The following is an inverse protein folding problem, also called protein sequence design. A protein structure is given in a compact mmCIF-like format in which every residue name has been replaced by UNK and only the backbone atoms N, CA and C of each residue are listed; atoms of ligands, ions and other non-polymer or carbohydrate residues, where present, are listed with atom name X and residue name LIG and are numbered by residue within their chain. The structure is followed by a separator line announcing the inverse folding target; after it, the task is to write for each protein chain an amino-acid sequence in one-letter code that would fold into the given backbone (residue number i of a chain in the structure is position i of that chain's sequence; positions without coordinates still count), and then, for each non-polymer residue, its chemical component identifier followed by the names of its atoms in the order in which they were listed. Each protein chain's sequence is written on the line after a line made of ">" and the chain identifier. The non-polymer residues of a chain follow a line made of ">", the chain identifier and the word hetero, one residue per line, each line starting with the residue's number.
data_IF_203537072976
#
_entry.id   IF_203537072976
#
_cell.length_a   1.000
_cell.length_b   1.000
_cell.length_c   1.000
_cell.angle_alpha   90.00
_cell.angle_beta   90.00
_cell.angle_gamma   90.00
#
_symmetry.space_group_name_H-M   'P 1'
#
loop_
_entity.id
_entity.type
_entity.pdbx_description
1 polymer ?
#
# COMPACT_ATOMS: atom_id res chain seq x y z
N UNK A 1 -53.37 31.03 -12.36
CA UNK A 1 -52.08 30.49 -13.38
C UNK A 1 -51.07 30.23 -12.14
N UNK A 2 -50.78 28.65 -11.80
CA UNK A 2 -49.91 29.08 -10.82
C UNK A 2 -49.51 27.36 -10.59
N UNK A 3 -48.81 26.83 -11.59
CA UNK A 3 -48.24 24.87 -11.63
C UNK A 3 -46.97 25.09 -11.98
N UNK A 4 -46.32 26.09 -12.25
CA UNK A 4 -44.60 26.01 -12.32
C UNK A 4 -43.88 25.91 -11.57
N UNK A 5 -44.37 26.89 -10.27
CA UNK A 5 -42.64 26.76 -9.39
C UNK A 5 -42.67 25.42 -8.19
N UNK A 6 -43.98 24.30 -8.20
CA UNK A 6 -43.72 23.29 -7.46
C UNK A 6 -42.69 22.14 -8.27
N UNK A 7 -42.75 22.17 -9.54
CA UNK A 7 -41.97 21.05 -10.16
C UNK A 7 -40.34 22.07 -9.93
N UNK A 8 -40.02 22.75 -9.89
CA UNK A 8 -38.75 23.73 -10.21
C UNK A 8 -38.03 23.47 -8.41
N UNK A 9 -38.78 22.88 -7.68
CA UNK A 9 -38.09 22.75 -6.29
C UNK A 9 -37.75 21.56 -6.02
N UNK A 10 -39.04 20.46 -7.09
CA UNK A 10 -38.39 19.10 -6.62
C UNK A 10 -36.71 18.67 -7.10
N UNK A 11 -36.91 19.28 -8.77
CA UNK A 11 -35.92 19.27 -9.56
C UNK A 11 -34.79 19.99 -8.66
N UNK A 12 -34.74 21.06 -8.28
CA UNK A 12 -33.67 21.64 -7.30
C UNK A 12 -33.25 20.70 -6.05
N UNK A 13 -34.00 19.86 -5.88
CA UNK A 13 -33.44 18.84 -4.31
C UNK A 13 -32.88 17.81 -5.43
N UNK A 14 -33.10 17.11 -6.52
CA UNK A 14 -32.23 16.26 -7.47
C UNK A 14 -30.77 16.40 -7.39
N UNK A 15 -30.51 17.83 -7.60
CA UNK A 15 -29.43 18.44 -7.67
C UNK A 15 -28.72 18.36 -6.72
N UNK A 16 -29.22 18.36 -5.47
CA UNK A 16 -28.97 18.06 -4.17
C UNK A 16 -27.32 17.46 -4.05
N UNK A 17 -27.98 15.83 -4.77
CA UNK A 17 -27.92 14.27 -4.05
C UNK A 17 -26.42 14.19 -5.19
N UNK A 18 -25.97 14.99 -5.51
CA UNK A 18 -24.85 14.75 -6.84
C UNK A 18 -23.31 15.59 -6.44
N UNK A 19 -23.55 15.71 -5.16
CA UNK A 19 -22.55 16.41 -4.23
C UNK A 19 -22.11 15.95 -3.30
N UNK A 20 -21.91 14.61 -3.26
CA UNK A 20 -21.04 13.88 -2.54
C UNK A 20 -19.67 13.12 -3.12
N UNK A 21 -19.08 14.31 -3.54
CA UNK A 21 -17.69 14.23 -3.88
C UNK A 21 -17.53 14.51 -2.24
N UNK A 22 -17.52 13.10 -2.17
CA UNK A 22 -16.59 13.23 -0.49
C UNK A 22 -14.82 12.53 -0.94
N UNK A 23 -13.56 13.02 -0.42
CA UNK A 23 -12.59 12.32 0.00
C UNK A 23 -12.77 11.77 1.31
N UNK A 24 -13.93 10.64 1.63
CA UNK A 24 -13.97 9.98 2.37
C UNK A 24 -12.97 8.91 2.35
N UNK A 25 -12.71 8.52 3.34
CA UNK A 25 -11.46 6.91 3.18
C UNK A 25 -12.64 5.55 2.65
N UNK A 26 -12.27 5.25 1.50
CA UNK A 26 -12.95 4.02 0.71
C UNK A 26 -12.41 2.64 1.88
N UNK A 27 -13.67 2.05 1.76
CA UNK A 27 -13.64 0.61 2.14
C UNK A 27 -12.27 -0.56 2.35
N UNK A 28 -11.15 -0.10 1.47
CA UNK A 28 -9.72 0.06 1.31
C UNK A 28 -9.22 0.39 2.14
N UNK A 29 -9.22 1.82 2.19
CA UNK A 29 -8.53 2.88 3.36
C UNK A 29 -8.86 1.90 4.39
N UNK A 30 -10.00 2.11 5.01
CA UNK A 30 -10.50 1.28 6.27
C UNK A 30 -9.84 -0.08 6.58
N UNK A 31 -9.74 -1.15 5.66
CA UNK A 31 -9.23 -2.23 5.64
C UNK A 31 -8.06 -2.28 6.23
N UNK A 32 -6.74 -1.18 5.42
CA UNK A 32 -5.46 -1.00 5.58
C UNK A 32 -5.46 -0.41 6.81
N UNK A 33 -5.93 0.45 7.19
CA UNK A 33 -6.14 1.02 9.09
C UNK A 33 -6.41 0.24 9.69
N UNK A 34 -7.26 -0.78 9.42
CA UNK A 34 -7.73 -2.00 10.70
C UNK A 34 -6.20 -3.02 10.35
N UNK A 35 -5.86 -2.73 9.55
CA UNK A 35 -4.89 -4.27 9.48
C UNK A 35 -4.08 -3.96 10.54
N UNK A 36 -3.61 -2.76 10.20
CA UNK A 36 -2.26 -1.88 11.15
C UNK A 36 -2.63 -1.74 12.77
N UNK A 37 -3.53 -1.51 12.70
CA UNK A 37 -4.14 -1.86 14.31
C UNK A 37 -3.98 -3.10 14.85
N UNK A 38 -4.03 -4.19 14.02
CA UNK A 38 -4.37 -5.66 14.39
C UNK A 38 -2.63 -6.13 14.79
N UNK A 39 -2.31 -5.64 13.84
CA UNK A 39 -0.65 -5.71 14.35
C UNK A 39 0.23 -4.89 15.41
N UNK A 40 -0.85 -4.03 15.98
CA UNK A 40 -0.58 -3.80 17.36
C UNK A 40 0.24 -1.82 17.17
N UNK A 41 0.30 -1.25 15.41
CA UNK A 41 0.61 -0.29 15.89
C UNK A 41 -0.41 0.80 15.22
N UNK A 42 0.27 2.09 15.84
CA UNK A 42 -0.56 3.55 15.70
C UNK A 42 -0.78 4.12 14.97
N UNK A 43 -1.56 4.54 14.28
CA UNK A 43 -1.63 5.23 12.94
C UNK A 43 -1.18 6.94 13.44
N UNK A 44 -0.18 7.25 13.10
CA UNK A 44 0.01 9.34 13.51
C UNK A 44 -0.24 9.53 11.98
N UNK A 45 -0.54 9.56 10.75
CA UNK A 45 -0.35 9.51 9.54
C UNK A 45 -1.10 9.48 8.98
N UNK A 46 -2.27 9.68 7.76
CA UNK A 46 -2.44 9.16 6.77
C UNK A 46 -2.31 9.80 5.60
N UNK A 47 -1.60 8.97 4.58
CA UNK A 47 -1.61 9.60 3.23
C UNK A 47 -2.36 9.31 2.12
N UNK A 48 -3.33 8.37 2.70
CA UNK A 48 -4.24 7.72 1.19
C UNK A 48 -3.83 7.00 0.32
N UNK A 49 -4.54 6.66 -0.09
CA UNK A 49 -3.68 5.80 -1.79
C UNK A 49 -2.66 6.36 -2.06
N UNK A 50 -1.52 6.28 -2.55
CA UNK A 50 -0.30 6.80 -2.70
C UNK A 50 0.23 6.41 -4.13
N UNK A 51 -0.85 4.79 -3.83
CA UNK A 51 0.00 3.98 -5.84
C UNK A 51 -1.02 3.56 -6.06
N UNK A 52 -1.00 3.11 -7.70
CA UNK A 52 -2.05 1.82 -8.46
C UNK A 52 -1.34 1.28 -9.31
N UNK A 53 -1.51 -0.21 -9.58
CA UNK A 53 -0.51 -0.51 -10.72
C UNK A 53 -1.28 -2.15 -10.61
N UNK A 54 -1.10 -2.38 -12.06
CA UNK A 54 -1.61 -3.56 -12.34
C UNK A 54 -0.41 -4.83 -12.50
N UNK A 55 -0.19 -5.66 -11.53
CA UNK A 55 0.53 -6.94 -11.29
C UNK A 55 1.47 -7.29 -12.65
N UNK A 56 2.50 -6.80 -13.24
CA UNK A 56 2.82 -8.12 -14.39
C UNK A 56 3.95 -7.99 -14.08
N UNK A 57 4.37 -9.46 -14.86
CA UNK A 57 5.77 -10.50 -14.48
C UNK A 57 7.09 -9.51 -14.44
N UNK A 58 6.74 -8.04 -15.05
CA UNK A 58 7.95 -7.15 -15.77
C UNK A 58 8.06 -6.56 -14.53
N UNK A 59 7.12 -6.32 -13.61
CA UNK A 59 7.12 -5.13 -12.60
C UNK A 59 8.17 -5.55 -11.40
N UNK A 60 8.31 -7.36 -11.61
CA UNK A 60 9.00 -8.07 -10.48
C UNK A 60 10.49 -7.90 -10.84
N UNK A 61 11.27 -7.46 -12.05
CA UNK A 61 12.70 -7.87 -12.57
C UNK A 61 12.70 -7.05 -13.27
N UNK A 62 13.94 -6.63 -13.77
CA UNK A 62 14.55 -5.75 -15.12
C UNK A 62 15.00 -4.77 -14.68
N UNK A 63 14.61 -3.51 -15.30
CA UNK A 63 14.91 -2.17 -15.19
C UNK A 63 15.34 -1.78 -13.74
N UNK A 64 15.74 -0.53 -14.17
CA UNK A 64 15.81 0.33 -12.78
C UNK A 64 14.58 0.90 -11.90
N UNK A 65 13.32 0.88 -12.94
CA UNK A 65 11.91 1.80 -12.41
C UNK A 65 11.04 0.23 -11.42
N UNK A 66 11.94 -0.87 -11.91
CA UNK A 66 11.14 -1.87 -10.91
C UNK A 66 11.79 -2.18 -9.56
N UNK A 67 12.86 -1.84 -9.37
CA UNK A 67 13.22 -2.13 -8.10
C UNK A 67 12.60 -2.12 -7.16
N UNK A 68 12.03 -0.65 -6.58
CA UNK A 68 10.96 -0.62 -5.57
C UNK A 68 9.89 -1.52 -5.64
N UNK A 69 9.57 -1.93 -6.42
CA UNK A 69 8.40 -3.23 -6.62
C UNK A 69 8.98 -4.40 -6.40
N UNK A 70 10.13 -5.09 -7.28
CA UNK A 70 10.98 -6.50 -6.75
C UNK A 70 10.82 -6.22 -5.51
N UNK A 71 11.68 -5.16 -4.58
CA UNK A 71 12.07 -5.24 -3.34
C UNK A 71 11.03 -4.62 -2.79
N UNK A 72 9.68 -4.20 -2.64
CA UNK A 72 8.59 -4.44 -1.96
C UNK A 72 8.16 -6.18 -2.08
N UNK A 73 7.54 -6.58 -3.38
CA UNK A 73 7.33 -7.91 -3.32
C UNK A 73 8.40 -8.74 -2.52
N UNK A 74 9.43 -8.50 -2.47
CA UNK A 74 10.46 -9.66 -1.90
C UNK A 74 10.60 -9.82 -0.40
N UNK A 75 9.59 -8.70 0.36
CA UNK A 75 9.61 -8.45 1.66
C UNK A 75 8.15 -9.29 2.18
N UNK A 76 7.32 -9.50 1.05
CA UNK A 76 5.75 -10.51 1.11
C UNK A 76 6.13 -11.65 1.66
N UNK A 77 5.37 -12.31 2.35
CA UNK A 77 4.88 -13.62 2.68
C UNK A 77 4.24 -14.44 1.37
N UNK A 78 3.58 -13.67 0.88
CA UNK A 78 2.34 -14.24 0.04
C UNK A 78 3.35 -14.38 -1.83
N UNK A 79 3.11 -15.46 -2.68
CA UNK A 79 3.23 -15.28 -3.68
C UNK A 79 2.77 -14.81 -4.10
N UNK A 80 3.94 -13.09 -5.62
CA UNK A 80 3.21 -12.99 -6.09
C UNK A 80 2.32 -13.24 -7.72
N UNK A 81 2.35 -14.52 -7.90
CA UNK A 81 2.05 -15.44 -8.80
C UNK A 81 0.66 -15.35 -8.56
N UNK A 82 0.33 -15.28 -7.54
CA UNK A 82 -1.66 -15.24 -7.55
C UNK A 82 -2.33 -13.98 -7.71
N UNK A 83 -1.12 -12.99 -8.02
CA UNK A 83 -1.89 -11.41 -8.12
C UNK A 83 -1.69 -11.20 -9.85
N UNK A 84 -0.66 -11.61 -10.55
CA UNK A 84 -0.76 -11.52 -11.94
C UNK A 84 -1.79 -11.05 -12.96
N UNK A 85 -1.88 -9.66 -13.50
CA UNK A 85 -3.14 -9.17 -14.35
C UNK A 85 -3.70 -8.58 -13.47
N UNK A 86 -3.72 -8.60 -11.65
CA UNK A 86 -4.66 -7.98 -11.14
C UNK A 86 -4.40 -6.30 -10.47
N UNK A 87 -4.98 -6.02 -10.38
CA UNK A 87 -5.01 -4.39 -9.52
C UNK A 87 -4.23 -4.67 -8.52
N UNK A 88 -3.20 -3.47 -8.25
CA UNK A 88 -2.07 -3.65 -6.91
C UNK A 88 -2.44 -2.33 -6.29
N UNK A 89 -3.18 -1.65 -5.19
CA UNK A 89 -3.00 -0.65 -4.48
C UNK A 89 -2.69 -0.22 -3.28
N UNK A 90 -1.93 0.70 -3.21
CA UNK A 90 -1.01 0.71 -2.29
C UNK A 90 -1.91 1.93 -0.68
N UNK A 91 -1.83 1.81 0.29
CA UNK A 91 -2.51 3.00 0.72
C UNK A 91 -1.02 2.87 2.14
N UNK A 92 -0.80 4.23 2.49
CA UNK A 92 0.60 4.47 3.38
C UNK A 92 0.21 5.32 4.27
N UNK A 93 1.02 5.16 5.14
CA UNK A 93 0.67 5.45 6.56
C UNK A 93 1.62 5.68 7.47
N UNK A 94 1.85 6.84 8.54
CA UNK A 94 2.86 6.91 9.26
C UNK A 94 2.45 5.97 10.49
N UNK A 95 3.14 5.48 11.40
CA UNK A 95 2.94 4.25 12.08
C UNK A 95 3.82 4.68 13.60
N UNK A 96 3.46 4.42 14.74
CA UNK A 96 4.45 4.22 15.90
C UNK A 96 3.97 3.08 16.73
N UNK A 97 4.82 2.49 17.21
CA UNK A 97 4.85 0.87 18.06
C UNK A 97 5.29 -0.09 16.51
N UNK A 98 5.96 0.59 15.52
CA UNK A 98 7.06 -0.03 15.21
C UNK A 98 8.13 -0.93 15.61
N UNK A 99 8.70 -2.24 15.15
CA UNK A 99 10.24 -2.46 15.27
C UNK A 99 11.11 -1.96 14.85
N UNK A 100 10.75 -0.94 13.72
CA UNK A 100 12.22 -0.11 13.17
C UNK A 100 12.16 1.02 14.28
N UNK A 101 11.32 1.73 14.61
CA UNK A 101 11.62 2.76 15.43
C UNK A 101 12.39 2.66 16.78
N UNK A 102 12.96 1.66 17.30
CA UNK A 102 13.93 1.14 17.86
C UNK A 102 15.13 0.85 17.09
N UNK A 103 14.98 0.15 16.05
CA UNK A 103 16.22 -0.34 15.29
C UNK A 103 16.69 0.99 14.80
N UNK A 104 16.34 2.34 14.14
CA UNK A 104 16.53 3.65 13.71
C UNK A 104 15.98 5.08 14.64
N UNK A 105 15.75 4.99 15.89
CA UNK A 105 15.08 5.95 16.67
C UNK A 105 14.61 7.13 15.62
N UNK A 106 13.60 6.71 14.69
CA UNK A 106 12.57 7.69 14.06
C UNK A 106 11.69 6.81 13.55
N UNK A 107 10.35 7.66 13.08
CA UNK A 107 8.59 7.28 12.54
C UNK A 107 9.24 5.89 11.58
N UNK A 108 7.93 5.37 11.17
CA UNK A 108 7.62 3.85 10.25
C UNK A 108 7.08 4.73 9.75
N UNK A 109 6.95 4.61 7.80
CA UNK A 109 6.13 4.66 7.39
C UNK A 109 5.77 3.16 6.46
N UNK A 110 4.85 3.23 6.52
CA UNK A 110 4.25 1.72 5.80
C UNK A 110 3.21 1.97 4.70
N UNK A 111 3.45 0.97 4.06
CA UNK A 111 2.55 1.08 2.47
C UNK A 111 2.17 -0.22 2.48
N UNK A 112 0.55 -0.33 2.50
CA UNK A 112 -0.02 -1.52 2.74
C UNK A 112 -0.56 -1.69 1.27
N UNK A 113 -0.77 -2.98 0.83
CA UNK A 113 -0.69 -3.71 -0.04
C UNK A 113 -2.17 -4.48 0.18
N UNK A 114 -3.16 -3.99 -1.29
CA UNK A 114 -4.11 -4.22 -1.43
C UNK A 114 -4.61 -4.66 -2.78
N UNK A 115 -5.71 -5.83 -3.00
CA UNK A 115 -5.64 -6.45 -3.99
C UNK A 115 -7.22 -7.38 -3.83
N UNK A 116 -8.13 -6.51 -4.60
CA UNK A 116 -9.90 -7.06 -4.66
C UNK A 116 -10.32 -6.06 -3.70
N UNK A 117 -9.89 -5.00 -3.01
CA UNK A 117 -10.04 -4.50 -1.41
C UNK A 117 -9.76 -5.69 -0.30
N UNK A 118 -8.81 -6.87 -0.37
CA UNK A 118 -8.18 -7.57 0.45
C UNK A 118 -6.77 -6.82 0.43
N UNK A 119 -6.66 -7.21 2.29
CA UNK A 119 -5.10 -6.42 2.42
C UNK A 119 -4.42 -7.55 2.29
N UNK A 120 -3.67 -7.66 1.62
CA UNK A 120 -2.03 -8.92 0.87
C UNK A 120 -0.72 -8.93 1.42
N UNK A 121 -0.62 -8.06 2.18
CA UNK A 121 0.72 -7.54 2.66
C UNK A 121 1.36 -5.84 2.87
N UNK A 122 2.23 -6.07 2.97
CA UNK A 122 2.99 -4.90 2.88
C UNK A 122 4.51 -4.25 3.56
N UNK A 123 5.12 -3.21 3.46
CA UNK A 123 6.53 -2.91 3.57
C UNK A 123 6.17 -1.16 4.18
N UNK A 124 7.41 -1.70 5.48
CA UNK A 124 8.02 -0.74 6.33
C UNK A 124 9.27 0.03 5.78
N UNK A 125 9.22 1.21 6.36
CA UNK A 125 10.51 1.86 5.91
C UNK A 125 10.74 2.53 7.34
N UNK A 126 11.90 3.26 7.68
CA UNK A 126 12.19 3.87 8.60
C UNK A 126 12.47 5.82 7.86
N UNK A 127 11.45 6.95 8.18
CA UNK A 127 11.07 7.93 8.00
C UNK A 127 11.56 8.77 8.84
N UNK A 128 11.62 10.35 8.75
CA UNK A 128 11.99 11.40 9.09
C UNK A 128 10.85 12.67 8.29
N UNK A 129 10.16 12.54 9.37
CA UNK A 129 8.67 13.48 8.72
C UNK A 129 8.26 12.54 7.69
N UNK A 130 7.96 14.05 6.60
CA UNK A 130 7.10 13.27 5.33
C UNK A 130 8.14 12.49 4.75
N UNK A 131 9.31 12.36 5.04
CA UNK A 131 10.64 11.97 4.31
C UNK A 131 11.30 10.51 4.24
N UNK A 132 10.90 9.53 3.73
CA UNK A 132 11.45 7.82 4.00
C UNK A 132 12.67 7.98 3.63
N UNK A 133 13.86 7.35 4.61
CA UNK A 133 14.92 7.52 4.47
C UNK A 133 15.56 6.30 3.24
N UNK A 134 16.27 6.30 2.44
CA UNK A 134 16.89 5.64 1.14
C UNK A 134 17.35 4.37 1.63
N UNK A 135 16.78 3.41 1.27
CA UNK A 135 17.33 1.93 1.18
C UNK A 135 16.15 0.72 1.04
N UNK A 136 16.20 -0.52 1.08
CA UNK A 136 15.19 -1.25 0.86
C UNK A 136 14.22 -1.30 2.01
N UNK A 137 13.05 -1.99 1.68
CA UNK A 137 12.30 -1.68 2.26
C UNK A 137 12.58 -3.34 3.55
N UNK A 138 11.52 -2.95 4.59
CA UNK A 138 11.57 -4.01 5.67
C UNK A 138 10.14 -4.94 5.51
N UNK A 139 9.80 -5.88 6.12
CA UNK A 139 8.58 -6.59 6.23
C UNK A 139 7.98 -5.76 7.43
N UNK A 140 6.42 -6.11 7.69
CA UNK A 140 5.39 -5.30 8.21
C UNK A 140 5.69 -5.55 9.81
N UNK A 141 6.53 -6.38 9.63
CA UNK A 141 7.11 -6.83 11.08
C UNK A 141 8.86 -6.56 11.41
N UNK A 142 8.90 -5.79 10.61
CA UNK A 142 10.41 -5.24 10.30
C UNK A 142 11.38 -6.35 9.89
N UNK A 143 11.31 -7.26 9.28
CA UNK A 143 11.93 -7.99 8.79
C UNK A 143 13.04 -7.75 7.42
N UNK A 144 14.21 -8.40 7.07
CA UNK A 144 15.17 -7.94 5.87
C UNK A 144 14.71 -8.72 5.14
N UNK A 145 14.62 -8.61 3.68
CA UNK A 145 14.48 -9.32 2.60
C UNK A 145 15.22 -11.15 2.81
N UNK A 146 16.22 -10.86 3.53
CA UNK A 146 17.01 -12.20 4.33
C UNK A 146 16.44 -12.77 5.34
N UNK A 147 15.52 -11.99 6.08
CA UNK A 147 15.18 -12.65 7.27
C UNK A 147 13.84 -13.39 6.75
N UNK A 148 13.25 -12.86 5.85
CA UNK A 148 11.61 -13.25 5.22
C UNK A 148 11.94 -14.33 4.70
N UNK A 149 13.11 -14.39 4.17
CA UNK A 149 13.27 -15.70 2.64
C UNK A 149 14.00 -16.69 3.41
N UNK A 150 15.18 -16.81 4.59
CA UNK A 150 15.82 -17.14 4.96
C UNK A 150 16.94 -17.67 4.33
N UNK A 151 17.60 -16.84 3.42
CA UNK A 151 18.68 -16.81 2.45
C UNK A 151 19.11 -15.56 2.31
N UNK A 152 20.72 -15.85 1.66
CA UNK A 152 21.44 -14.38 1.20
C UNK A 152 20.70 -13.45 0.19
N UNK A 153 21.24 -12.08 -0.08
CA UNK A 153 20.38 -11.37 -0.78
C UNK A 153 20.31 -11.91 -2.40
N UNK A 154 22.01 -12.47 -2.17
CA UNK A 154 21.99 -13.07 -3.84
C UNK A 154 21.56 -14.22 -4.40
N UNK A 155 21.14 -15.21 -3.09
CA UNK A 155 20.99 -16.79 -3.43
C UNK A 155 19.47 -16.06 -3.77
N UNK A 156 18.84 -14.78 -2.82
CA UNK A 156 17.58 -14.55 -3.39
C UNK A 156 17.45 -14.06 -4.92
N UNK A 157 18.51 -13.34 -5.32
CA UNK A 157 18.12 -12.39 -6.25
C UNK A 157 18.45 -13.51 -7.27
N UNK A 158 19.34 -14.11 -7.56
CA UNK A 158 19.47 -15.39 -8.78
C UNK A 158 17.87 -16.03 -9.01
N UNK A 159 17.49 -16.55 -7.90
CA UNK A 159 16.13 -17.38 -7.86
C UNK A 159 15.14 -16.41 -8.56
N UNK A 160 14.87 -15.27 -7.95
CA UNK A 160 13.97 -14.11 -8.29
C UNK A 160 13.90 -13.88 -9.81
N UNK A 161 15.44 -13.40 -9.96
CA UNK A 161 15.47 -13.68 -11.71
C UNK A 161 15.55 -14.73 -12.59
N UNK A 162 15.59 -16.06 -12.10
CA UNK A 162 15.43 -17.44 -12.71
C UNK A 162 13.73 -17.34 -13.14
N UNK A 163 12.86 -16.95 -11.68
CA UNK A 163 11.46 -16.69 -11.99
C UNK A 163 10.84 -16.01 -12.64
N UNK A 164 11.10 -14.40 -12.56
CA UNK A 164 10.73 -13.01 -12.70
C UNK A 164 11.79 -12.64 -14.09
N UNK A 165 12.95 -12.67 -14.19
CA UNK A 165 13.70 -12.24 -15.78
C UNK A 165 13.63 -12.53 -16.81
N UNK A 166 12.52 -12.40 -17.45
CA UNK A 166 12.04 -12.77 -18.40
C UNK A 166 10.99 -11.74 -19.49
#
# INVERSE_FOLDING_TARGET
>A
MMRITKISVLIGLLFLLLSACGNGATDDDKNAEQYLEQYGYQITSRQGQVEKYILEKSKLSGSTENIPYQQSWGVQSVDPDKYFGKEITIYQFTVSNHPLEKKYNTETTVNVMLCEGNVIGGASMPARGNAVLMGAPYSLEGQTLEEVNKMSFKEWSEIWKMKYGS
#
